data_IF_659936108520
#
_entry.id   IF_659936108520
#
_cell.length_a   1.000
_cell.length_b   1.000
_cell.length_c   1.000
_cell.angle_alpha   90.00
_cell.angle_beta   90.00
_cell.angle_gamma   90.00
#
_symmetry.space_group_name_H-M   'P 1'
#
loop_
_entity.id
_entity.type
_entity.pdbx_description
1 polymer ?
#
# COMPACT_ATOMS: atom_id res chain seq x y z
N UNK A 1 88.46 -89.24 10.66
CA UNK A 1 89.80 -88.30 11.29
C UNK A 1 89.27 -86.66 10.74
N UNK A 2 89.18 -85.61 11.31
CA UNK A 2 88.85 -84.02 11.49
C UNK A 2 86.87 -83.85 11.08
N UNK A 3 86.26 -83.44 12.37
CA UNK A 3 86.38 -82.50 12.66
C UNK A 3 86.13 -80.87 11.81
N UNK A 4 84.92 -80.71 12.48
CA UNK A 4 84.53 -78.74 12.57
C UNK A 4 83.35 -78.82 12.44
N UNK A 5 82.16 -78.38 13.61
CA UNK A 5 82.40 -77.25 14.79
C UNK A 5 81.40 -76.24 13.99
N UNK A 6 80.63 -75.96 14.48
CA UNK A 6 79.65 -74.85 14.66
C UNK A 6 79.66 -73.19 13.88
N UNK A 7 78.48 -72.77 13.60
CA UNK A 7 78.33 -71.41 13.90
C UNK A 7 76.43 -71.07 13.73
N UNK A 8 76.13 -70.80 14.38
CA UNK A 8 74.79 -70.06 14.77
C UNK A 8 74.76 -68.68 14.31
N UNK A 9 73.51 -68.87 13.07
CA UNK A 9 73.22 -66.88 13.32
C UNK A 9 71.67 -66.90 12.55
N UNK A 10 70.82 -66.22 13.80
CA UNK A 10 69.45 -66.18 13.81
C UNK A 10 68.99 -64.90 12.47
N UNK A 11 68.07 -65.04 11.94
CA UNK A 11 67.51 -64.26 10.91
C UNK A 11 66.11 -64.11 10.99
N UNK A 12 65.28 -64.10 12.39
CA UNK A 12 64.69 -62.80 12.58
C UNK A 12 63.28 -62.33 11.74
N UNK A 13 62.26 -63.25 12.00
CA UNK A 13 60.63 -62.48 12.01
C UNK A 13 60.06 -61.81 10.32
N UNK A 14 59.42 -62.60 10.04
CA UNK A 14 58.38 -62.62 9.03
C UNK A 14 57.16 -63.71 8.94
N UNK A 15 57.00 -63.75 10.53
CA UNK A 15 55.32 -64.14 10.41
C UNK A 15 54.70 -62.94 10.28
N UNK A 16 54.20 -63.56 8.52
CA UNK A 16 53.65 -62.66 8.09
C UNK A 16 52.29 -63.31 8.51
N UNK A 17 51.48 -63.29 9.29
CA UNK A 17 50.11 -63.56 9.85
C UNK A 17 49.38 -64.17 8.22
N UNK A 18 49.76 -64.73 7.70
CA UNK A 18 48.83 -65.63 6.75
C UNK A 18 47.53 -65.98 7.19
N UNK A 19 46.86 -65.08 7.55
CA UNK A 19 45.31 -64.94 7.81
C UNK A 19 44.67 -66.20 6.32
N UNK A 20 43.65 -67.35 6.63
CA UNK A 20 43.74 -68.53 5.67
C UNK A 20 42.83 -67.95 4.58
N UNK A 21 42.78 -68.12 3.12
CA UNK A 21 41.90 -66.92 2.56
C UNK A 21 40.51 -67.71 2.71
N UNK A 22 40.02 -68.45 3.15
CA UNK A 22 38.97 -69.07 3.63
C UNK A 22 38.18 -68.77 5.04
N UNK A 23 38.63 -68.03 5.79
CA UNK A 23 39.12 -67.02 7.25
C UNK A 23 38.48 -65.18 6.68
N UNK A 24 39.55 -65.08 5.63
CA UNK A 24 39.40 -64.22 5.15
C UNK A 24 37.83 -63.80 4.50
N UNK A 25 37.85 -64.59 3.43
CA UNK A 25 36.28 -64.77 2.96
C UNK A 25 35.18 -65.20 3.82
N UNK A 26 35.15 -65.30 4.74
CA UNK A 26 34.70 -65.40 5.76
C UNK A 26 33.75 -64.36 6.49
N UNK A 27 35.13 -63.65 7.05
CA UNK A 27 35.23 -62.16 7.22
C UNK A 27 34.63 -61.14 6.31
N UNK A 28 34.96 -61.39 5.12
CA UNK A 28 34.30 -60.34 3.95
C UNK A 28 32.96 -60.86 3.83
N UNK A 29 32.51 -62.00 3.66
CA UNK A 29 30.94 -62.25 3.57
C UNK A 29 30.10 -61.76 4.86
N UNK A 30 31.01 -61.87 6.34
CA UNK A 30 30.25 -61.44 7.57
C UNK A 30 30.18 -59.60 7.50
N UNK A 31 31.27 -59.19 7.32
CA UNK A 31 30.94 -57.55 6.53
C UNK A 31 29.98 -57.10 5.81
N UNK A 32 29.87 -57.71 4.89
CA UNK A 32 29.47 -57.19 3.41
C UNK A 32 27.74 -57.89 4.34
N UNK A 33 27.37 -58.64 4.61
CA UNK A 33 25.84 -59.06 5.47
C UNK A 33 25.23 -58.10 6.33
N UNK A 34 27.05 -57.82 7.40
CA UNK A 34 26.28 -56.59 8.24
C UNK A 34 26.18 -54.97 8.06
N UNK A 35 26.93 -54.56 6.45
CA UNK A 35 26.79 -53.72 6.08
C UNK A 35 25.15 -53.44 5.27
N UNK A 36 24.98 -54.68 4.87
CA UNK A 36 22.97 -55.14 4.45
C UNK A 36 22.19 -54.46 5.16
N UNK A 37 22.25 -55.21 6.70
CA UNK A 37 21.17 -54.96 7.39
C UNK A 37 21.40 -53.28 8.38
N UNK A 38 22.92 -52.97 8.17
CA UNK A 38 22.71 -51.76 8.94
C UNK A 38 22.19 -50.72 7.84
N UNK A 39 22.26 -51.08 6.45
CA UNK A 39 21.46 -50.37 5.32
C UNK A 39 20.11 -50.13 5.25
N UNK A 40 19.34 -51.21 5.49
CA UNK A 40 18.40 -52.06 6.07
C UNK A 40 17.54 -51.06 7.24
N UNK A 41 18.41 -51.29 8.45
CA UNK A 41 18.09 -50.60 9.74
C UNK A 41 17.96 -49.31 9.28
N UNK A 42 18.79 -48.83 8.74
CA UNK A 42 18.82 -47.24 8.21
C UNK A 42 17.48 -46.74 7.27
N UNK A 43 16.72 -47.57 6.34
CA UNK A 43 15.53 -47.39 5.73
C UNK A 43 14.73 -47.39 6.38
N UNK A 44 14.34 -48.77 7.26
CA UNK A 44 13.60 -48.66 7.97
C UNK A 44 12.93 -47.34 9.38
N UNK A 45 14.49 -46.91 9.50
CA UNK A 45 14.49 -45.79 10.38
C UNK A 45 14.25 -44.52 9.84
N UNK A 46 14.28 -44.49 8.59
CA UNK A 46 14.00 -43.23 7.60
C UNK A 46 12.50 -43.31 7.86
N UNK A 47 12.19 -44.99 7.01
CA UNK A 47 10.25 -44.32 6.98
C UNK A 47 9.67 -44.41 8.25
N UNK A 48 10.54 -44.90 9.60
CA UNK A 48 9.96 -44.37 10.60
C UNK A 48 9.52 -43.37 11.02
N UNK A 49 11.01 -42.20 10.75
CA UNK A 49 11.35 -40.85 11.06
C UNK A 49 10.16 -40.07 10.17
N UNK A 50 9.93 -40.75 8.53
CA UNK A 50 9.25 -40.10 7.67
C UNK A 50 8.65 -40.37 7.39
N UNK A 51 7.71 -41.31 7.86
CA UNK A 51 6.55 -41.83 7.46
C UNK A 51 5.50 -40.73 7.49
N UNK A 52 4.41 -41.21 5.81
CA UNK A 52 3.88 -39.87 6.16
C UNK A 52 2.49 -39.95 6.96
N UNK A 53 2.26 -40.72 7.91
CA UNK A 53 1.57 -40.43 8.96
C UNK A 53 2.23 -40.10 9.89
N UNK A 54 3.33 -39.88 10.53
CA UNK A 54 3.87 -39.16 11.31
C UNK A 54 4.37 -38.01 10.93
N UNK A 55 4.67 -37.84 9.84
CA UNK A 55 4.94 -36.21 9.13
C UNK A 55 3.79 -35.35 9.33
N UNK A 56 2.52 -36.07 9.11
CA UNK A 56 1.20 -35.43 8.84
C UNK A 56 0.59 -35.16 10.30
N UNK A 57 0.98 -36.07 11.66
CA UNK A 57 0.89 -35.58 13.00
C UNK A 57 1.85 -34.90 13.17
N UNK A 58 2.83 -34.41 13.14
CA UNK A 58 3.81 -33.81 14.20
C UNK A 58 3.85 -32.35 13.30
N UNK A 59 3.13 -32.51 12.08
CA UNK A 59 2.77 -30.95 11.22
C UNK A 59 1.53 -30.63 12.02
N UNK A 60 0.40 -31.02 12.42
CA UNK A 60 -0.45 -30.71 12.66
C UNK A 60 -0.51 -30.60 14.26
N UNK A 61 0.20 -31.16 15.22
CA UNK A 61 1.10 -30.76 16.25
C UNK A 61 1.60 -29.33 16.53
N UNK A 62 2.47 -28.87 15.57
CA UNK A 62 3.14 -27.25 15.29
C UNK A 62 2.13 -26.11 14.90
N UNK A 63 1.08 -26.88 13.82
CA UNK A 63 -0.41 -25.67 13.17
C UNK A 63 -0.85 -25.60 14.80
N UNK A 64 -1.42 -26.82 15.55
CA UNK A 64 -1.99 -26.39 16.72
C UNK A 64 -1.37 -25.69 17.81
N UNK A 65 -0.10 -25.42 17.71
CA UNK A 65 0.94 -24.97 18.59
C UNK A 65 0.91 -23.58 17.74
N UNK A 66 0.32 -23.01 16.98
CA UNK A 66 0.97 -21.92 15.58
C UNK A 66 2.40 -21.61 15.76
N UNK A 67 3.26 -22.83 15.75
CA UNK A 67 4.68 -22.67 15.13
C UNK A 67 4.25 -22.75 13.45
N UNK A 68 3.93 -22.15 12.56
CA UNK A 68 3.13 -21.73 11.32
C UNK A 68 4.63 -22.31 10.34
N UNK A 69 5.88 -21.94 10.59
CA UNK A 69 7.13 -22.24 10.06
C UNK A 69 7.52 -24.02 10.25
N UNK A 70 7.46 -24.46 11.50
CA UNK A 70 8.15 -25.74 11.67
C UNK A 70 6.38 -26.70 11.10
N UNK A 71 5.31 -25.97 11.08
CA UNK A 71 3.89 -26.84 10.67
C UNK A 71 3.77 -27.15 9.19
N UNK A 72 4.61 -25.96 8.31
CA UNK A 72 4.69 -25.78 6.85
C UNK A 72 6.22 -26.83 6.18
N UNK A 73 7.23 -26.77 7.07
CA UNK A 73 8.12 -27.59 6.74
C UNK A 73 7.98 -29.24 7.07
N UNK A 74 7.22 -29.73 7.64
CA UNK A 74 6.67 -30.95 8.00
C UNK A 74 6.00 -31.14 6.75
N UNK A 75 4.81 -30.81 6.75
CA UNK A 75 3.69 -30.25 5.55
C UNK A 75 4.35 -30.59 3.82
N UNK A 76 5.62 -29.66 3.73
CA UNK A 76 6.24 -29.81 2.77
C UNK A 76 7.02 -31.21 2.81
N UNK A 77 7.89 -31.36 3.47
CA UNK A 77 8.58 -33.27 3.92
C UNK A 77 7.40 -34.02 3.55
N UNK A 78 6.34 -33.85 3.71
CA UNK A 78 5.44 -34.78 3.52
C UNK A 78 4.67 -34.99 1.95
N UNK A 79 4.68 -33.71 1.33
CA UNK A 79 4.81 -33.73 -0.07
C UNK A 79 5.71 -33.62 -0.93
N UNK A 80 7.20 -33.37 -0.55
CA UNK A 80 8.17 -34.21 -1.46
C UNK A 80 8.50 -35.65 -1.40
N UNK A 81 8.56 -36.25 -0.32
CA UNK A 81 8.52 -37.72 0.18
C UNK A 81 7.86 -38.95 -0.44
N UNK A 82 6.15 -38.23 0.22
CA UNK A 82 4.94 -39.24 0.08
C UNK A 82 3.76 -38.38 -1.00
N UNK A 83 4.35 -37.54 -2.62
CA UNK A 83 3.34 -36.95 -3.03
C UNK A 83 1.83 -37.61 -3.46
N UNK A 84 1.76 -38.64 -3.30
CA UNK A 84 0.33 -39.34 -4.02
C UNK A 84 -0.20 -40.02 -2.47
N UNK A 85 0.19 -39.75 -1.47
CA UNK A 85 -0.35 -40.04 -0.21
C UNK A 85 -2.04 -39.71 -0.08
N UNK A 86 -3.03 -39.94 0.78
CA UNK A 86 -4.01 -39.51 1.15
C UNK A 86 -3.72 -38.47 2.15
N UNK A 87 -2.79 -38.43 2.80
CA UNK A 87 -1.70 -37.19 4.03
C UNK A 87 -1.46 -36.27 2.96
N UNK A 88 -1.24 -36.67 1.74
CA UNK A 88 -0.42 -35.00 1.30
C UNK A 88 -1.50 -34.15 0.70
N UNK A 89 -2.51 -35.12 0.72
CA UNK A 89 -4.23 -34.01 0.37
C UNK A 89 -3.98 -33.43 1.50
N UNK A 90 -4.12 -33.77 2.53
CA UNK A 90 -4.92 -33.32 3.88
C UNK A 90 -3.82 -32.24 4.60
N UNK A 91 -2.22 -32.24 3.72
CA UNK A 91 -1.19 -31.56 4.09
C UNK A 91 -1.15 -30.09 3.17
N UNK A 92 -1.80 -30.53 1.95
CA UNK A 92 -2.21 -29.07 0.73
C UNK A 92 -3.22 -28.26 1.69
N UNK A 93 -4.07 -28.78 2.32
CA UNK A 93 -5.19 -28.10 2.76
C UNK A 93 -4.77 -26.98 4.16
N UNK A 94 -3.96 -27.51 5.03
CA UNK A 94 -3.21 -27.22 5.89
C UNK A 94 -1.93 -26.07 5.63
N UNK A 95 -1.74 -26.52 4.48
CA UNK A 95 -0.60 -25.41 4.12
C UNK A 95 -1.44 -24.27 3.23
N UNK A 96 -2.68 -24.19 2.75
CA UNK A 96 -3.69 -23.35 2.00
C UNK A 96 -3.70 -22.64 3.80
N UNK A 97 -4.07 -23.09 4.55
CA UNK A 97 -4.97 -22.64 5.80
C UNK A 97 -3.84 -21.73 6.33
N UNK A 98 -2.21 -21.88 6.41
CA UNK A 98 -1.01 -21.12 7.02
C UNK A 98 -0.93 -20.33 6.00
N UNK A 99 -1.31 -20.13 5.04
CA UNK A 99 -1.09 -19.11 4.21
C UNK A 99 -2.25 -17.89 4.33
N UNK A 100 -3.55 -18.44 4.40
CA UNK A 100 -4.24 -17.88 4.67
C UNK A 100 -4.31 -17.03 6.65
N UNK A 101 -3.82 -17.77 7.03
CA UNK A 101 -4.01 -17.29 8.82
C UNK A 101 -2.76 -15.56 9.08
N UNK A 102 -1.88 -16.37 7.95
CA UNK A 102 -0.20 -15.67 7.83
C UNK A 102 -0.51 -14.14 7.02
N UNK A 103 -1.32 -13.91 5.93
CA UNK A 103 -2.11 -13.29 5.20
C UNK A 103 -3.16 -12.31 5.87
N UNK A 104 -4.36 -12.77 6.58
CA UNK A 104 -4.38 -12.10 7.85
C UNK A 104 -3.91 -11.48 8.95
N UNK A 105 -3.02 -12.38 9.70
CA UNK A 105 -1.98 -11.29 10.26
C UNK A 105 -1.21 -10.57 9.83
N UNK A 106 -0.99 -10.15 8.73
CA UNK A 106 -0.59 -8.84 7.95
C UNK A 106 -1.32 -7.99 7.75
N UNK A 107 -2.62 -8.47 7.60
CA UNK A 107 -3.65 -7.14 7.00
C UNK A 107 -4.06 -7.03 8.41
N UNK A 108 -4.47 -8.05 9.69
CA UNK A 108 -5.16 -7.21 10.96
C UNK A 108 -3.99 -6.33 11.63
N UNK A 109 -2.39 -6.30 11.68
CA UNK A 109 -1.36 -5.77 12.29
C UNK A 109 -1.08 -4.84 11.70
N UNK A 110 -0.78 -4.20 10.20
CA UNK A 110 -0.80 -3.46 9.69
C UNK A 110 -1.73 -2.40 9.34
N UNK A 111 -1.03 -1.09 9.79
CA UNK A 111 -1.46 0.30 9.14
C UNK A 111 -1.91 0.73 7.40
N UNK A 112 -0.82 -0.17 7.15
CA UNK A 112 -1.48 0.27 5.22
C UNK A 112 -2.41 -0.96 4.87
N UNK A 113 -3.57 0.17 4.27
CA UNK A 113 -4.91 -0.85 4.14
C UNK A 113 -4.78 -1.76 2.66
N UNK A 114 -3.35 -1.52 1.76
CA UNK A 114 -3.08 -2.62 0.99
C UNK A 114 -3.21 -3.81 1.41
N UNK A 115 -2.59 -4.17 2.92
CA UNK A 115 -2.40 -5.46 3.48
C UNK A 115 -3.94 -6.37 3.53
N UNK A 116 -5.12 -5.48 3.64
CA UNK A 116 -6.28 -5.82 3.83
C UNK A 116 -6.95 -5.88 2.66
N UNK A 117 -6.60 -4.84 2.05
CA UNK A 117 -7.08 -4.99 0.60
C UNK A 117 -6.69 -6.39 -0.23
N UNK A 118 -5.74 -6.90 -0.15
CA UNK A 118 -4.94 -8.06 -0.94
C UNK A 118 -4.85 -9.60 0.00
N UNK A 119 -5.55 -9.27 1.29
CA UNK A 119 -6.30 -10.25 1.61
C UNK A 119 -7.62 -10.88 1.31
N UNK A 120 -8.55 -9.51 1.26
CA UNK A 120 -9.96 -9.53 0.46
C UNK A 120 -9.63 -10.39 -0.70
N UNK A 121 -9.20 -9.75 -1.64
CA UNK A 121 -8.80 -10.15 -2.69
C UNK A 121 -8.37 -11.06 -3.43
N UNK A 122 -6.89 -11.79 -2.11
CA UNK A 122 -6.61 -13.54 -2.34
C UNK A 122 -7.80 -14.31 -2.07
N UNK A 123 -8.55 -13.92 -0.44
CA UNK A 123 -9.38 -14.98 0.07
C UNK A 123 -10.98 -14.68 0.03
N UNK A 124 -11.59 -14.33 -1.16
CA UNK A 124 -13.26 -13.50 -0.91
C UNK A 124 -13.79 -14.63 -0.19
N UNK A 125 -13.68 -15.75 -0.06
CA UNK A 125 -14.89 -16.36 0.80
C UNK A 125 -13.67 -17.20 1.99
N UNK A 126 -12.85 -16.40 2.33
CA UNK A 126 -12.04 -16.63 3.35
C UNK A 126 -12.90 -16.63 4.90
N UNK A 127 -11.88 -17.23 5.80
CA UNK A 127 -12.19 -17.57 7.53
C UNK A 127 -12.41 -15.69 7.68
N UNK A 128 -11.35 -14.89 7.70
CA UNK A 128 -11.70 -13.90 8.02
C UNK A 128 -12.04 -12.37 7.36
N UNK A 129 -12.92 -12.82 5.84
CA UNK A 129 -13.50 -11.83 5.04
C UNK A 129 -14.39 -11.04 5.48
N UNK A 130 -14.99 -11.20 6.84
CA UNK A 130 -15.80 -9.77 7.25
C UNK A 130 -14.76 -8.74 7.98
N UNK A 131 -13.75 -9.34 8.85
CA UNK A 131 -12.77 -8.78 9.55
C UNK A 131 -12.35 -8.40 8.59
N UNK A 132 -11.66 -8.64 7.33
CA UNK A 132 -10.69 -7.80 6.64
C UNK A 132 -11.26 -6.79 5.92
N UNK A 133 -13.01 -6.62 5.68
CA UNK A 133 -13.21 -5.71 5.05
C UNK A 133 -13.92 -4.81 6.18
N UNK A 134 -14.19 -5.08 7.46
CA UNK A 134 -14.32 -3.97 8.41
C UNK A 134 -12.94 -3.09 9.21
N UNK A 135 -11.57 -4.13 8.99
CA UNK A 135 -10.31 -2.97 8.54
C UNK A 135 -10.21 -2.13 7.68
N UNK A 136 -10.39 -2.91 6.64
CA UNK A 136 -10.13 -1.83 5.28
C UNK A 136 -11.27 -0.87 5.81
N UNK A 137 -12.44 -0.59 5.85
CA UNK A 137 -13.15 0.60 6.26
C UNK A 137 -12.70 1.28 7.32
N UNK A 138 -12.32 0.35 8.47
CA UNK A 138 -11.58 1.54 9.53
C UNK A 138 -10.42 2.12 8.58
N UNK A 139 -9.39 1.53 8.24
CA UNK A 139 -8.18 2.36 8.03
C UNK A 139 -8.80 3.53 7.14
N UNK A 140 -9.45 3.49 5.83
CA UNK A 140 -10.10 3.80 5.31
C UNK A 140 -10.79 5.57 6.03
N UNK A 141 -11.41 5.14 6.97
CA UNK A 141 -12.15 6.08 7.55
C UNK A 141 -10.74 6.91 8.46
N UNK A 142 -9.87 6.21 9.27
CA UNK A 142 -8.36 7.02 9.57
C UNK A 142 -8.33 7.71 8.83
N UNK A 143 -7.66 7.45 7.36
CA UNK A 143 -7.25 7.86 6.86
C UNK A 143 -7.38 8.97 6.15
N UNK A 144 -8.91 8.98 5.77
CA UNK A 144 -9.55 10.32 5.58
C UNK A 144 -9.30 11.28 6.79
N UNK A 145 -9.80 11.00 7.87
CA UNK A 145 -9.43 12.02 9.00
C UNK A 145 -7.70 12.41 9.48
N UNK A 146 -7.36 11.53 9.02
CA UNK A 146 -6.13 12.52 9.21
C UNK A 146 -5.58 13.17 7.61
N UNK A 147 -6.03 12.97 6.72
CA UNK A 147 -6.57 14.25 5.70
C UNK A 147 -6.73 15.15 6.06
N UNK A 148 -7.69 15.27 6.47
CA UNK A 148 -8.84 16.18 6.87
C UNK A 148 -7.87 16.98 7.85
N UNK A 149 -7.50 16.84 8.89
CA UNK A 149 -6.59 17.06 9.92
C UNK A 149 -5.63 18.08 9.60
N UNK A 150 -4.92 17.53 8.54
CA UNK A 150 -3.50 17.96 7.88
C UNK A 150 -4.39 19.20 7.05
N UNK A 151 -5.68 19.26 6.47
CA UNK A 151 -6.31 20.29 5.73
C UNK A 151 -6.67 21.13 6.83
N UNK A 152 -7.19 20.85 7.51
CA UNK A 152 -7.28 21.82 8.89
C UNK A 152 -6.25 22.52 9.32
N UNK A 153 -5.12 22.06 9.82
CA UNK A 153 -3.65 22.57 10.14
C UNK A 153 -3.00 23.32 9.38
N UNK A 154 -3.30 23.12 7.98
CA UNK A 154 -2.63 23.98 7.40
C UNK A 154 -3.31 25.15 6.93
N UNK A 155 -4.64 25.14 6.78
CA UNK A 155 -5.42 26.03 6.23
C UNK A 155 -5.26 26.99 5.66
N UNK A 156 -4.93 26.30 4.36
CA UNK A 156 -4.58 27.39 2.96
C UNK A 156 -5.51 26.16 1.96
N UNK A 157 -6.06 27.53 0.72
CA UNK A 157 -6.37 26.41 -0.47
C UNK A 157 -5.87 25.36 -0.89
N UNK A 158 -4.57 25.50 -0.76
CA UNK A 158 -3.92 23.82 -1.81
C UNK A 158 -4.14 22.99 -0.15
N UNK A 159 -4.30 23.11 0.98
CA UNK A 159 -4.77 21.56 2.16
C UNK A 159 -5.69 21.38 2.00
N UNK A 160 -6.85 22.00 1.61
CA UNK A 160 -8.24 21.49 1.81
C UNK A 160 -8.62 20.95 -0.15
N UNK A 161 -7.50 21.32 -1.10
CA UNK A 161 -8.00 21.27 -2.30
C UNK A 161 -7.64 19.63 -2.69
N UNK A 162 -6.13 19.56 -1.84
CA UNK A 162 -5.65 18.42 -1.48
C UNK A 162 -6.41 17.37 -0.94
N UNK A 163 -7.25 17.81 -0.15
CA UNK A 163 -8.24 16.79 0.63
C UNK A 163 -9.18 16.30 0.09
N UNK A 164 -9.65 17.14 -0.91
CA UNK A 164 -10.74 17.32 -1.93
C UNK A 164 -10.57 16.11 -2.96
N UNK A 165 -9.40 16.19 -3.58
CA UNK A 165 -8.76 15.47 -4.46
C UNK A 165 -9.00 13.90 -3.92
N UNK A 166 -8.42 13.44 -2.96
CA UNK A 166 -8.52 12.08 -2.19
C UNK A 166 -10.02 12.16 -2.08
N UNK A 167 -10.60 12.90 -1.18
CA UNK A 167 -11.73 12.57 -1.08
C UNK A 167 -13.48 13.48 -1.62
N UNK A 168 -13.29 13.56 -2.76
CA UNK A 168 -14.48 14.66 -3.67
C UNK A 168 -16.00 14.48 -3.12
N UNK A 169 -16.38 13.19 -2.40
CA UNK A 169 -17.59 13.13 -2.07
C UNK A 169 -17.89 13.32 -0.47
N UNK A 170 -16.51 14.12 -0.08
CA UNK A 170 -17.08 14.23 1.53
C UNK A 170 -18.22 14.79 1.61
N UNK A 171 -18.98 14.45 2.71
CA UNK A 171 -20.29 15.18 3.00
C UNK A 171 -20.13 16.65 3.22
N UNK A 172 -18.81 17.25 3.74
CA UNK A 172 -19.03 18.47 3.77
C UNK A 172 -18.24 19.11 2.27
N UNK A 173 -17.78 18.69 1.38
CA UNK A 173 -17.39 18.96 0.53
C UNK A 173 -17.99 20.31 -0.36
N UNK A 174 -18.99 20.44 0.02
CA UNK A 174 -19.70 21.79 -0.60
C UNK A 174 -18.87 22.76 0.32
N UNK A 175 -19.26 23.27 0.94
CA UNK A 175 -19.15 23.88 2.24
C UNK A 175 -17.67 24.35 2.46
N UNK A 176 -16.51 22.65 2.12
CA UNK A 176 -15.19 22.84 1.61
C UNK A 176 -14.71 23.58 0.58
N UNK A 177 -15.46 23.74 -0.36
CA UNK A 177 -15.01 24.40 -1.36
C UNK A 177 -15.65 25.91 -1.61
N UNK A 178 -16.29 26.14 -0.93
CA UNK A 178 -16.87 27.58 -0.46
C UNK A 178 -15.38 28.09 0.23
N UNK A 179 -14.88 27.30 1.36
CA UNK A 179 -13.95 27.96 1.88
C UNK A 179 -12.60 27.92 1.54
N UNK A 180 -12.32 27.55 0.16
CA UNK A 180 -11.12 27.27 -0.74
C UNK A 180 -11.62 28.62 -1.19
N UNK A 181 -12.19 28.96 -2.00
CA UNK A 181 -12.62 29.99 -2.52
C UNK A 181 -12.19 30.96 -1.59
N UNK A 182 -13.00 31.33 -0.90
CA UNK A 182 -12.35 32.20 0.01
C UNK A 182 -10.71 32.48 0.21
N UNK A 183 -9.99 30.97 1.07
CA UNK A 183 -8.71 31.50 0.62
C UNK A 183 -7.79 31.71 -0.62
N UNK A 184 -8.51 31.50 -1.43
CA UNK A 184 -7.96 31.40 -2.66
C UNK A 184 -8.10 33.31 -3.03
N UNK A 185 -9.10 33.84 -2.16
CA UNK A 185 -9.35 35.30 -2.30
C UNK A 185 -8.18 35.98 -1.34
N UNK A 186 -8.23 35.43 -0.24
CA UNK A 186 -7.75 35.58 0.97
C UNK A 186 -6.00 35.99 0.41
N UNK A 187 -5.61 34.76 -0.04
CA UNK A 187 -3.95 34.80 -0.69
C UNK A 187 -3.90 35.33 -1.61
N UNK A 188 -4.34 35.41 -2.91
CA UNK A 188 -4.22 36.25 -3.69
C UNK A 188 -4.36 37.50 -3.17
N UNK A 189 -5.55 38.12 -3.15
CA UNK A 189 -5.57 39.65 -2.14
C UNK A 189 -4.36 40.23 -1.13
N UNK A 190 -3.69 38.68 -0.40
CA UNK A 190 -2.45 39.41 0.27
C UNK A 190 -1.02 39.12 -0.38
N UNK A 191 -1.29 38.55 -1.97
CA UNK A 191 0.09 38.69 -2.55
C UNK A 191 0.66 40.52 -2.92
N UNK A 192 1.94 40.39 -3.14
CA UNK A 192 2.77 41.87 -3.52
C UNK A 192 2.45 41.72 -4.85
N UNK A 193 2.99 40.70 -5.88
CA UNK A 193 2.19 41.20 -6.79
C UNK A 193 0.99 41.14 -7.46
N UNK A 194 0.04 40.52 -6.69
CA UNK A 194 -1.45 41.40 -7.69
C UNK A 194 -1.83 42.45 -7.94
N UNK A 195 -1.94 42.32 -8.82
CA UNK A 195 -2.69 43.84 -9.90
C UNK A 195 -4.15 43.98 -9.26
N UNK A 196 -4.45 45.10 -9.80
CA UNK A 196 -5.90 45.50 -9.31
C UNK A 196 -6.75 45.02 -10.53
N UNK A 197 -8.02 44.62 -10.04
CA UNK A 197 -9.36 44.54 -11.14
C UNK A 197 -9.43 45.60 -11.57
N UNK A 198 -10.16 45.38 -13.09
CA UNK A 198 -10.17 46.83 -13.67
C UNK A 198 -12.40 47.25 -12.79
N UNK A 199 -12.48 48.33 -13.16
CA UNK A 199 -13.78 49.24 -11.86
C UNK A 199 -14.91 48.29 -12.73
N UNK A 200 -15.84 48.29 -11.43
CA UNK A 200 -16.89 47.40 -11.83
C UNK A 200 -17.98 48.96 -12.18
N UNK A 201 -18.47 48.66 -13.67
CA UNK A 201 -19.84 49.85 -14.11
C UNK A 201 -21.19 49.17 -13.35
N UNK A 202 -21.17 50.15 -12.78
CA UNK A 202 -22.89 50.18 -11.80
C UNK A 202 -23.88 50.81 -13.30
N UNK A 203 -24.31 49.78 -13.68
CA UNK A 203 -25.98 49.81 -14.81
C UNK A 203 -27.19 50.66 -13.66
N UNK A 204 -27.36 49.64 -12.75
CA UNK A 204 -28.57 50.27 -12.46
C UNK A 204 -28.73 49.97 -10.69
N UNK A 205 -28.75 51.00 -9.97
CA UNK A 205 -28.73 50.41 -8.52
C UNK A 205 -29.87 50.67 -7.84
N UNK A 206 -31.05 49.83 -8.24
CA UNK A 206 -32.15 49.32 -7.87
C UNK A 206 -31.33 48.11 -7.01
N UNK A 207 -32.46 48.97 -5.18
CA UNK A 207 -32.06 48.21 -3.64
C UNK A 207 -32.76 46.95 -4.14
N UNK A 208 -31.85 46.04 -4.22
CA UNK A 208 -32.35 44.01 -4.51
C UNK A 208 -31.58 43.65 -3.21
N UNK A 209 -31.80 42.45 -2.64
CA UNK A 209 -31.47 41.49 -2.43
C UNK A 209 -30.64 40.74 -2.25
N UNK A 210 -30.25 40.76 -3.72
CA UNK A 210 -29.21 40.37 -5.14
C UNK A 210 -29.09 41.37 -5.82
N UNK A 211 -27.87 41.01 -6.07
CA UNK A 211 -26.83 41.90 -7.08
C UNK A 211 -26.26 40.90 -8.56
N UNK A 212 -26.42 41.05 -9.83
CA UNK A 212 -25.46 40.52 -10.68
C UNK A 212 -24.13 41.43 -11.38
N UNK A 213 -23.51 40.65 -11.83
CA UNK A 213 -22.29 40.46 -12.08
C UNK A 213 -22.12 40.24 -13.64
N UNK A 214 -21.82 41.05 -14.38
CA UNK A 214 -22.08 40.96 -15.61
C UNK A 214 -20.23 41.02 -16.14
N UNK A 215 -19.26 39.46 -16.38
CA UNK A 215 -17.94 39.48 -16.63
C UNK A 215 -17.79 39.67 -17.73
N UNK A 216 -16.91 40.22 -19.00
CA UNK A 216 -16.14 40.07 -20.20
C UNK A 216 -15.08 39.79 -20.03
N UNK A 217 -14.64 38.39 -20.72
CA UNK A 217 -13.12 37.94 -20.64
C UNK A 217 -12.33 38.21 -21.89
N UNK A 218 -11.70 39.55 -22.26
CA UNK A 218 -10.91 40.01 -23.13
C UNK A 218 -9.41 40.04 -22.74
N UNK A 219 -8.98 38.92 -21.86
CA UNK A 219 -7.53 39.05 -21.53
C UNK A 219 -6.66 38.08 -22.42
N UNK A 220 -7.55 37.37 -23.31
CA UNK A 220 -6.86 36.49 -24.53
C UNK A 220 -6.75 34.83 -23.75
N UNK A 221 -7.22 34.72 -22.42
CA UNK A 221 -6.47 33.62 -21.88
C UNK A 221 -8.20 32.99 -21.25
N UNK A 222 -8.25 32.01 -20.38
CA UNK A 222 -8.78 31.58 -19.75
C UNK A 222 -9.15 32.62 -18.47
N UNK A 223 -10.06 32.86 -18.05
CA UNK A 223 -10.59 33.92 -16.86
C UNK A 223 -10.71 33.13 -15.81
N UNK A 224 -10.34 33.08 -14.47
CA UNK A 224 -11.20 32.59 -13.39
C UNK A 224 -11.28 34.09 -12.43
N UNK A 225 -12.63 33.91 -11.69
CA UNK A 225 -13.28 34.99 -10.92
C UNK A 225 -13.72 34.58 -9.81
N UNK A 226 -13.20 34.83 -8.38
CA UNK A 226 -13.87 34.60 -7.43
C UNK A 226 -14.40 35.68 -6.15
N UNK A 227 -15.26 35.52 -5.69
CA UNK A 227 -16.10 36.30 -5.32
C UNK A 227 -16.02 35.57 -3.39
N UNK A 228 -15.61 36.21 -2.59
CA UNK A 228 -15.47 36.26 -1.24
C UNK A 228 -16.18 37.14 -0.66
N UNK A 229 -17.68 36.96 -0.19
CA UNK A 229 -18.43 38.13 0.77
C UNK A 229 -19.89 37.09 1.35
N UNK A 230 -20.90 37.96 1.12
CA UNK A 230 -22.23 37.09 1.49
C UNK A 230 -22.07 35.92 1.21
N UNK A 231 -22.03 35.15 -0.38
CA UNK A 231 -21.65 34.31 -0.91
C UNK A 231 -20.05 33.79 -1.08
N UNK A 232 -20.26 33.01 -1.46
CA UNK A 232 -18.69 32.18 -2.18
C UNK A 232 -18.45 31.38 -3.28
N UNK A 233 -18.09 32.29 -4.59
CA UNK A 233 -18.92 31.39 -5.91
C UNK A 233 -17.72 31.85 -6.73
N UNK A 234 -17.06 30.47 -7.74
CA UNK A 234 -16.52 30.78 -8.25
C UNK A 234 -16.61 30.81 -10.01
N UNK A 235 -16.49 31.41 -10.93
CA UNK A 235 -16.41 31.50 -12.42
C UNK A 235 -15.26 31.60 -13.34
N UNK A 236 -15.56 30.40 -14.32
CA UNK A 236 -14.31 30.31 -15.19
C UNK A 236 -15.24 31.01 -16.63
N UNK A 237 -14.32 31.52 -16.99
CA UNK A 237 -14.74 32.36 -18.52
C UNK A 237 -14.04 31.89 -19.84
N UNK A 238 -14.44 31.37 -20.79
CA UNK A 238 -13.41 30.85 -22.10
C UNK A 238 -13.28 32.30 -22.63
N UNK A 239 -11.93 32.90 -22.95
CA UNK A 239 -11.57 33.95 -23.77
C UNK A 239 -12.39 34.48 -24.81
N UNK A 240 -13.04 35.52 -24.95
CA UNK A 240 -13.89 36.42 -25.26
C UNK A 240 -15.30 36.14 -25.06
N UNK A 241 -15.47 35.06 -24.07
CA UNK A 241 -16.77 34.93 -23.60
C UNK A 241 -17.73 36.17 -22.32
N UNK A 242 -18.46 36.15 -21.90
CA UNK A 242 -19.23 36.45 -21.34
C UNK A 242 -19.70 35.90 -20.19
N UNK A 243 -19.90 36.03 -18.66
CA UNK A 243 -20.83 35.37 -17.67
C UNK A 243 -21.37 36.07 -16.85
N UNK A 244 -22.87 35.91 -16.91
CA UNK A 244 -23.17 37.12 -15.37
C UNK A 244 -23.30 35.64 -14.21
N UNK A 245 -22.79 36.00 -12.83
CA UNK A 245 -23.05 35.84 -11.71
C UNK A 245 -23.93 36.26 -10.92
N UNK A 246 -24.82 35.87 -10.40
CA UNK A 246 -26.20 36.53 -9.07
C UNK A 246 -25.72 35.78 -8.24
N UNK A 247 -25.54 36.85 -7.16
CA UNK A 247 -24.82 36.61 -6.01
C UNK A 247 -25.60 38.04 -5.12
N UNK A 248 -25.90 37.63 -3.51
CA UNK A 248 -26.64 37.92 -2.84
C UNK A 248 -25.79 39.70 -2.06
N UNK A 249 -26.51 41.06 -2.02
CA UNK A 249 -26.12 42.18 -2.24
C UNK A 249 -25.04 42.59 -1.03
N UNK A 250 -24.05 42.96 -1.07
CA UNK A 250 -23.20 43.40 -0.08
C UNK A 250 -22.07 43.33 -0.04
N UNK A 251 -21.05 43.41 0.73
CA UNK A 251 -19.82 43.84 0.22
C UNK A 251 -18.49 42.46 0.36
N UNK A 252 -17.77 42.43 -1.22
CA UNK A 252 -17.19 41.11 -1.50
C UNK A 252 -15.69 41.61 -1.41
N UNK A 253 -14.73 40.63 -1.08
CA UNK A 253 -13.45 40.52 -1.52
C UNK A 253 -13.46 39.68 -2.94
N UNK A 254 -12.49 40.32 -4.21
CA UNK A 254 -12.94 39.66 -5.50
C UNK A 254 -11.23 39.30 -5.98
N UNK A 255 -10.74 38.47 -6.52
CA UNK A 255 -10.09 38.00 -7.24
C UNK A 255 -10.45 37.33 -8.33
N UNK A 256 -9.37 37.84 -9.17
CA UNK A 256 -9.26 37.22 -10.72
C UNK A 256 -7.98 36.65 -10.91
N UNK A 257 -7.16 35.65 -11.58
CA UNK A 257 -6.63 35.17 -12.14
C UNK A 257 -6.65 34.53 -13.61
N UNK A 258 -6.06 35.43 -14.43
CA UNK A 258 -5.47 35.28 -16.19
C UNK A 258 -4.01 35.22 -16.75
N UNK A 259 -4.23 34.43 -17.74
CA UNK A 259 -2.77 34.10 -17.80
C UNK A 259 -1.70 34.44 -17.28
N UNK A 260 -1.56 33.54 -15.70
CA UNK A 260 -0.83 33.16 -15.31
C UNK A 260 -0.88 34.48 -14.13
N UNK A 261 -1.52 35.62 -14.27
CA UNK A 261 -1.30 36.59 -13.34
C UNK A 261 -2.39 36.69 -12.58
N UNK A 262 -2.35 37.25 -11.17
CA UNK A 262 -3.68 37.70 -10.28
C UNK A 262 -4.15 39.10 -10.29
N UNK A 263 -5.52 39.08 -9.67
CA UNK A 263 -5.52 40.51 -10.02
C UNK A 263 -6.92 40.76 -8.53
N UNK A 264 -6.75 41.84 -7.74
CA UNK A 264 -7.92 41.48 -6.54
C UNK A 264 -8.53 43.25 -6.43
N UNK A 265 -9.51 42.89 -6.34
CA UNK A 265 -10.40 44.58 -5.81
C UNK A 265 -11.40 43.88 -4.24
N UNK A 266 -11.76 44.82 -3.89
CA UNK A 266 -13.36 45.32 -3.01
C UNK A 266 -14.00 45.91 -3.44
N UNK A 267 -15.40 45.15 -3.59
CA UNK A 267 -16.56 45.99 -4.17
C UNK A 267 -17.59 45.74 -2.93
N UNK A 268 -18.63 46.99 -3.31
CA UNK A 268 -19.45 47.03 -2.36
C UNK A 268 -21.06 46.82 -3.53
N UNK A 269 -21.43 45.42 -3.48
CA UNK A 269 -22.59 45.47 -4.89
C UNK A 269 -23.96 45.76 -3.93
N UNK A 270 -24.46 46.37 -4.83
CA UNK A 270 -25.74 46.73 -4.61
C UNK A 270 -26.54 46.85 -6.13
N UNK A 271 -27.57 45.88 -6.71
CA UNK A 271 -27.98 46.11 -7.98
C UNK A 271 -26.95 45.89 -9.19
N UNK A 272 -27.17 45.62 -10.46
CA UNK A 272 -26.77 45.37 -11.87
C UNK A 272 -25.09 46.14 -11.66
N UNK A 273 -24.13 45.33 -12.36
CA UNK A 273 -22.85 45.62 -12.40
C UNK A 273 -22.40 44.86 -13.99
N UNK A 274 -21.57 45.43 -14.46
CA UNK A 274 -20.47 44.83 -15.49
C UNK A 274 -18.88 45.44 -15.51
N UNK A 275 -18.21 44.28 -15.67
CA UNK A 275 -16.74 44.48 -15.84
C UNK A 275 -15.97 44.19 -17.15
N UNK A 276 -15.00 44.57 -17.50
CA UNK A 276 -14.61 44.08 -18.67
C UNK A 276 -13.33 44.02 -18.42
N UNK A 277 -12.73 42.56 -18.48
CA UNK A 277 -10.97 42.22 -18.26
C UNK A 277 -10.21 41.89 -19.03
N UNK A 278 -9.02 43.29 -19.18
CA UNK A 278 -8.65 43.26 -20.15
C UNK A 278 -6.88 42.68 -19.50
N UNK A 279 -5.96 42.26 -20.73
CA UNK A 279 -3.73 42.78 -20.34
C UNK A 279 -3.72 44.28 -21.06
N UNK A 280 -3.91 45.12 -19.29
CA UNK A 280 -2.77 46.14 -20.61
C UNK A 280 -1.20 45.86 -20.36
N UNK A 281 -0.69 45.82 -21.41
CA UNK A 281 0.56 45.65 -21.80
C UNK A 281 0.88 47.63 -21.49
N UNK A 282 0.88 47.88 -20.29
CA UNK A 282 1.65 49.30 -20.47
C UNK A 282 2.90 49.08 -20.27
N UNK A 283 3.65 48.81 -21.85
CA UNK A 283 5.03 49.03 -21.86
C UNK A 283 5.49 50.60 -21.60
N UNK A 284 6.17 51.00 -20.26
CA UNK A 284 7.73 52.02 -20.30
C UNK A 284 8.36 52.31 -20.73
#
# INVERSE_FOLDING_TARGET
>A
MREINFIVLAISVLFYSCVSQSEHDKIVSEKDAIAQERDKLKQELEDIKFGAPNLLADGKKFYDAKDFAQARHKFQMLLDKHPDMPQSIEAKKYLSNIEEEESWNSASTSDDISYSESYISKYPKGKYITKAVSRRSELKALNMQKAYDIALSQNTSYGWKKFLEDYPNHDEAASIRKKIIRLEVDEISGDRETGQIPSFNQYNSSYSSSSSVAITNNTGCELTVRYSGPDAEMITIPSGGTRTVYLSSGSYKIAASACGENYASTENLHGQYGSTFYITTSRY
#
